data_IF_761924607884
#
_entry.id   IF_761924607884
#
_cell.length_a   1.000
_cell.length_b   1.000
_cell.length_c   1.000
_cell.angle_alpha   90.00
_cell.angle_beta   90.00
_cell.angle_gamma   90.00
#
_symmetry.space_group_name_H-M   'P 1'
#
loop_
_entity.id
_entity.type
_entity.pdbx_description
1 polymer ?
#
# COMPACT_ATOMS: atom_id res chain seq x y z
N UNK A 1 15.21 -10.32 24.51
CA UNK A 1 16.48 -11.30 23.91
C UNK A 1 15.75 -11.78 22.92
N UNK A 2 16.39 -11.44 21.58
CA UNK A 2 16.02 -12.55 20.21
C UNK A 2 16.08 -13.81 20.30
N UNK A 3 14.93 -14.60 20.09
CA UNK A 3 14.81 -15.71 19.95
C UNK A 3 14.79 -16.13 18.83
N UNK A 4 15.73 -17.48 18.55
CA UNK A 4 16.19 -17.92 17.43
C UNK A 4 15.10 -18.96 16.62
N UNK A 5 14.57 -19.05 17.77
CA UNK A 5 13.32 -20.39 17.82
C UNK A 5 12.44 -19.78 16.48
N UNK A 6 11.74 -18.52 17.57
CA UNK A 6 10.66 -18.02 16.76
C UNK A 6 11.25 -17.36 15.31
N UNK A 7 11.88 -16.70 15.28
CA UNK A 7 12.60 -16.30 13.88
C UNK A 7 12.33 -17.45 12.93
N UNK A 8 13.28 -18.56 12.94
CA UNK A 8 13.39 -19.86 12.25
C UNK A 8 11.99 -20.52 12.00
N UNK A 9 11.25 -20.36 12.69
CA UNK A 9 9.46 -20.67 12.78
C UNK A 9 8.94 -19.76 11.37
N UNK A 10 9.20 -18.43 12.17
CA UNK A 10 8.39 -17.44 11.36
C UNK A 10 8.85 -17.19 9.84
N UNK A 11 10.06 -17.50 9.38
CA UNK A 11 10.93 -17.65 7.87
C UNK A 11 10.95 -18.68 7.62
N UNK A 12 10.27 -20.56 8.35
CA UNK A 12 9.70 -21.34 7.69
C UNK A 12 8.26 -21.10 7.32
N UNK A 13 7.39 -20.50 7.95
CA UNK A 13 5.78 -20.55 7.73
C UNK A 13 5.75 -19.44 6.59
N UNK A 14 6.55 -18.64 6.37
CA UNK A 14 6.56 -17.49 5.66
C UNK A 14 7.24 -17.66 4.80
N UNK A 15 8.20 -18.66 4.12
CA UNK A 15 9.37 -18.67 3.26
C UNK A 15 9.13 -18.07 1.83
N UNK A 16 7.80 -18.62 1.23
CA UNK A 16 7.94 -18.31 0.12
C UNK A 16 6.63 -17.20 -0.48
N UNK A 17 6.30 -16.75 0.61
CA UNK A 17 5.55 -15.09 0.38
C UNK A 17 7.02 -14.20 0.80
N UNK A 18 8.31 -14.41 1.28
CA UNK A 18 9.18 -13.47 1.83
C UNK A 18 9.74 -13.31 -0.08
N UNK A 19 10.04 -15.07 -0.42
CA UNK A 19 11.11 -15.29 -1.38
C UNK A 19 10.11 -14.59 -2.47
N UNK A 20 8.87 -14.40 -2.97
CA UNK A 20 7.96 -13.87 -3.70
C UNK A 20 8.05 -12.03 -3.89
N UNK A 21 8.35 -11.72 -2.40
CA UNK A 21 8.38 -10.10 -1.94
C UNK A 21 9.43 -9.45 -2.37
N UNK A 22 10.50 -10.34 -2.26
CA UNK A 22 12.01 -9.91 -3.13
C UNK A 22 11.91 -10.07 -4.42
N UNK A 23 11.55 -11.38 -4.68
CA UNK A 23 11.45 -11.18 -6.30
C UNK A 23 10.86 -10.32 -7.15
N UNK A 24 9.54 -10.02 -6.54
CA UNK A 24 8.72 -8.98 -7.20
C UNK A 24 9.71 -7.31 -6.78
N UNK A 25 10.07 -7.44 -5.59
CA UNK A 25 10.91 -5.95 -5.63
C UNK A 25 11.93 -5.90 -6.32
N UNK A 26 12.23 -7.20 -6.41
CA UNK A 26 13.76 -7.01 -7.96
C UNK A 26 12.81 -6.38 -9.32
N UNK A 27 11.93 -7.09 -9.65
CA UNK A 27 11.44 -6.92 -10.85
C UNK A 27 10.80 -5.43 -11.30
N UNK A 28 9.85 -4.98 -10.34
CA UNK A 28 9.91 -3.59 -10.34
C UNK A 28 10.26 -2.75 -10.25
N UNK A 29 11.93 -3.10 -9.73
CA UNK A 29 12.80 -1.66 -9.14
C UNK A 29 13.62 -1.94 -9.97
N UNK A 30 15.06 -3.03 -9.84
CA UNK A 30 16.29 -2.65 -10.83
C UNK A 30 15.95 -3.25 -11.48
N UNK A 31 15.17 -4.34 -12.28
CA UNK A 31 15.37 -5.05 -13.53
C UNK A 31 14.19 -3.85 -14.00
N UNK A 32 13.02 -3.19 -14.46
CA UNK A 32 12.48 -2.40 -14.43
C UNK A 32 13.30 -1.23 -15.18
N UNK A 33 14.04 -0.56 -13.99
CA UNK A 33 14.91 0.29 -14.11
C UNK A 33 16.25 0.15 -15.38
N UNK A 34 16.53 -1.04 -15.64
CA UNK A 34 17.68 -1.56 -15.90
C UNK A 34 16.97 -2.03 -17.68
N UNK A 35 15.45 -2.40 -17.62
CA UNK A 35 15.33 -2.48 -19.07
C UNK A 35 14.79 -0.93 -19.57
N UNK A 36 14.69 -0.16 -19.14
CA UNK A 36 14.13 1.11 -19.23
C UNK A 36 16.08 1.83 -20.05
N UNK A 37 16.74 1.70 -19.55
CA UNK A 37 17.79 2.12 -19.68
C UNK A 37 18.58 1.50 -20.92
N UNK A 38 18.15 0.49 -21.66
CA UNK A 38 18.08 -0.43 -22.73
C UNK A 38 17.60 -0.07 -23.86
N UNK A 39 16.27 0.59 -23.20
CA UNK A 39 15.14 0.69 -24.14
C UNK A 39 15.50 2.30 -24.50
N UNK A 40 16.31 3.10 -24.07
CA UNK A 40 16.57 4.79 -24.09
C UNK A 40 18.56 4.45 -25.40
N UNK A 41 18.86 3.51 -24.61
CA UNK A 41 19.92 3.29 -25.25
C UNK A 41 19.49 2.88 -26.88
N UNK A 42 18.59 2.21 -26.99
CA UNK A 42 18.29 1.79 -28.58
C UNK A 42 17.52 3.45 -29.71
N UNK A 43 16.72 3.44 -28.51
CA UNK A 43 15.73 5.24 -29.38
C UNK A 43 17.37 6.26 -29.31
N UNK A 44 18.36 6.08 -28.65
CA UNK A 44 19.51 6.93 -29.12
C UNK A 44 20.47 6.34 -30.70
N UNK A 45 20.13 5.06 -30.47
CA UNK A 45 21.24 4.76 -32.06
C UNK A 45 19.86 4.69 -32.60
N UNK A 46 19.06 4.38 -32.46
CA UNK A 46 17.94 4.63 -33.87
C UNK A 46 17.96 6.72 -34.62
N UNK A 47 17.60 7.06 -33.50
CA UNK A 47 17.93 8.98 -33.51
C UNK A 47 19.06 8.77 -34.49
N UNK A 48 20.13 8.43 -33.65
CA UNK A 48 21.42 8.50 -35.01
C UNK A 48 21.29 8.22 -35.89
N UNK A 49 20.72 7.19 -36.31
CA UNK A 49 20.65 6.45 -37.71
C UNK A 49 20.03 7.24 -38.96
N UNK A 50 19.02 7.83 -37.82
CA UNK A 50 18.18 8.60 -39.16
C UNK A 50 18.11 10.18 -38.61
N UNK A 51 19.20 10.73 -38.64
CA UNK A 51 19.53 12.18 -37.98
C UNK A 51 18.85 13.33 -37.03
N UNK A 52 17.35 12.20 -36.62
CA UNK A 52 16.62 13.28 -35.19
C UNK A 52 17.58 13.67 -33.89
N UNK A 53 16.94 14.49 -34.21
CA UNK A 53 16.79 15.12 -32.54
C UNK A 53 16.72 13.85 -31.44
N UNK A 54 17.76 13.54 -30.75
CA UNK A 54 17.14 12.34 -29.15
C UNK A 54 16.62 13.33 -28.11
N UNK A 55 15.31 12.98 -27.75
CA UNK A 55 14.97 12.86 -26.44
C UNK A 55 14.76 12.01 -25.63
N UNK A 56 15.33 12.56 -24.40
CA UNK A 56 15.46 11.57 -23.13
C UNK A 56 14.19 11.16 -22.71
N UNK A 57 13.77 10.40 -22.55
CA UNK A 57 12.49 10.35 -21.16
C UNK A 57 13.07 9.40 -20.91
N UNK A 58 12.53 9.21 -19.34
CA UNK A 58 12.48 8.69 -18.11
C UNK A 58 11.37 9.08 -17.32
N UNK A 59 10.73 8.22 -16.90
CA UNK A 59 9.63 8.27 -15.77
C UNK A 59 9.38 6.80 -15.34
N UNK A 60 9.20 7.39 -13.40
CA UNK A 60 8.93 6.63 -12.42
C UNK A 60 8.16 7.10 -11.43
N UNK A 61 7.34 6.48 -11.17
CA UNK A 61 6.08 6.94 -10.48
C UNK A 61 6.37 5.55 -8.68
N UNK A 62 6.02 6.47 -7.58
CA UNK A 62 6.09 5.29 -6.70
C UNK A 62 4.89 4.72 -6.35
N UNK A 63 3.48 5.10 -6.78
CA UNK A 63 2.70 4.63 -6.35
C UNK A 63 2.17 3.22 -7.08
N UNK A 64 2.82 2.97 -7.93
CA UNK A 64 2.47 1.48 -8.50
C UNK A 64 3.67 0.25 -7.96
N UNK A 65 4.76 0.36 -7.81
CA UNK A 65 5.92 -0.62 -6.75
C UNK A 65 5.01 -0.48 -5.11
N UNK A 66 4.43 0.55 -4.55
CA UNK A 66 3.79 0.59 -3.40
C UNK A 66 2.85 -0.16 -3.72
N UNK A 67 1.94 -0.02 -4.19
CA UNK A 67 0.36 -0.71 -4.17
C UNK A 67 0.62 -2.71 -4.47
N UNK A 68 1.76 -2.72 -5.14
CA UNK A 68 2.20 -3.91 -5.56
C UNK A 68 2.98 -4.66 -4.84
N UNK A 69 3.91 -3.82 -3.78
CA UNK A 69 4.92 -4.63 -2.78
C UNK A 69 3.67 -4.44 -1.71
N UNK A 70 2.94 -3.54 -1.47
CA UNK A 70 1.88 -3.41 -0.70
C UNK A 70 1.47 -4.47 -0.31
N UNK A 71 0.76 -5.12 -1.47
CA UNK A 71 -0.30 -6.17 -1.56
C UNK A 71 0.25 -7.45 -1.29
N UNK A 72 1.49 -7.85 -1.65
CA UNK A 72 2.48 -8.89 -1.48
C UNK A 72 2.41 -8.71 0.25
N UNK A 73 3.45 -7.78 1.09
CA UNK A 73 3.18 -7.48 2.41
C UNK A 73 2.07 -7.44 3.16
N UNK A 74 0.91 -7.64 2.50
CA UNK A 74 -0.44 -7.73 3.38
C UNK A 74 -0.40 -9.09 3.33
N UNK A 75 -0.33 -9.78 2.42
CA UNK A 75 -0.19 -11.39 2.02
C UNK A 75 0.58 -11.77 3.26
N UNK A 76 2.06 -11.22 2.97
CA UNK A 76 2.97 -11.63 4.12
C UNK A 76 2.25 -12.20 5.50
N UNK A 77 1.82 -10.42 6.09
CA UNK A 77 1.13 -10.21 7.16
C UNK A 77 0.18 -10.79 7.57
N UNK A 78 -1.13 -11.95 6.56
CA UNK A 78 -2.04 -12.64 6.37
C UNK A 78 -1.45 -13.80 6.62
N UNK A 79 -0.53 -14.14 6.03
CA UNK A 79 0.60 -15.55 5.97
C UNK A 79 0.92 -15.70 7.69
N UNK A 80 1.25 -14.79 8.33
CA UNK A 80 1.26 -14.70 9.97
C UNK A 80 0.76 -14.70 11.18
N UNK A 81 -0.24 -14.27 10.83
CA UNK A 81 -1.27 -14.51 11.89
C UNK A 81 -2.42 -15.22 11.23
N UNK A 82 -3.43 -14.20 10.39
CA UNK A 82 -4.64 -14.65 9.45
C UNK A 82 -4.73 -17.01 9.31
N UNK A 83 -3.65 -16.86 8.72
CA UNK A 83 -3.48 -18.60 8.83
C UNK A 83 -3.03 -19.08 10.32
N UNK A 84 -2.03 -18.53 11.22
CA UNK A 84 -2.04 -19.51 12.01
C UNK A 84 -3.57 -19.48 12.83
N UNK A 85 -3.94 -17.99 13.10
CA UNK A 85 -5.65 -18.55 13.71
C UNK A 85 -6.76 -19.19 12.84
N UNK A 86 -6.44 -19.47 11.79
CA UNK A 86 -7.30 -20.04 10.90
C UNK A 86 -6.83 -21.90 11.25
N UNK A 87 -5.62 -22.33 10.74
CA UNK A 87 -4.96 -23.67 11.18
C UNK A 87 -4.97 -23.94 12.85
N UNK A 88 -5.59 -23.07 14.21
CA UNK A 88 -5.32 -23.45 15.37
C UNK A 88 -3.92 -23.64 15.57
N UNK A 89 -3.26 -23.36 14.87
CA UNK A 89 -1.66 -23.57 14.90
C UNK A 89 -0.69 -22.09 16.20
N UNK A 90 -1.92 -20.70 16.54
CA UNK A 90 -1.89 -20.23 17.37
C UNK A 90 -2.02 -20.77 19.16
N UNK A 91 -2.78 -21.96 19.20
CA UNK A 91 -2.65 -22.63 20.30
C UNK A 91 -1.50 -23.14 20.62
N UNK A 92 -1.03 -23.53 19.58
CA UNK A 92 0.54 -24.40 19.85
C UNK A 92 1.41 -23.04 19.96
N UNK A 93 1.24 -22.17 19.57
CA UNK A 93 1.98 -21.12 20.20
C UNK A 93 2.46 -20.42 20.91
N UNK A 94 0.81 -20.62 21.75
CA UNK A 94 0.72 -19.87 22.98
C UNK A 94 1.11 -20.66 24.51
N UNK A 95 1.15 -22.16 23.77
CA UNK A 95 1.43 -22.81 25.01
C UNK A 95 3.06 -23.23 25.27
N UNK A 96 3.81 -22.54 24.10
CA UNK A 96 5.27 -22.39 24.52
C UNK A 96 5.42 -21.35 25.56
N UNK A 97 6.67 -21.67 25.62
CA UNK A 97 6.92 -20.48 26.89
C UNK A 97 7.16 -19.45 27.03
N UNK A 98 6.85 -18.68 26.06
CA UNK A 98 6.80 -17.43 25.44
C UNK A 98 5.53 -16.28 25.99
N UNK A 99 6.48 -15.07 25.91
CA UNK A 99 5.43 -14.24 26.28
C UNK A 99 4.62 -13.94 24.98
N UNK A 100 3.17 -13.50 24.90
CA UNK A 100 2.24 -13.24 23.77
C UNK A 100 3.15 -11.82 23.16
N UNK A 101 3.24 -11.21 23.60
CA UNK A 101 4.19 -9.72 23.24
C UNK A 101 5.27 -10.13 22.46
N UNK A 102 6.12 -10.98 22.36
CA UNK A 102 7.49 -11.12 21.81
C UNK A 102 7.04 -12.11 20.56
N UNK A 103 6.04 -12.69 20.84
CA UNK A 103 5.47 -13.48 19.30
C UNK A 103 4.97 -12.62 18.34
N UNK A 104 4.74 -11.32 18.99
CA UNK A 104 4.05 -9.81 17.69
C UNK A 104 5.19 -9.46 17.57
N UNK A 105 5.67 -9.05 18.33
CA UNK A 105 7.31 -7.85 17.81
C UNK A 105 8.13 -8.84 16.97
N UNK A 106 8.51 -10.40 17.07
CA UNK A 106 9.11 -10.73 16.11
C UNK A 106 8.33 -11.09 15.18
N UNK A 107 7.66 -10.84 14.57
CA UNK A 107 6.28 -11.14 13.39
C UNK A 107 6.82 -9.48 12.52
N UNK A 108 6.77 -8.47 13.55
CA UNK A 108 6.95 -7.20 13.22
C UNK A 108 8.66 -6.60 12.99
N UNK A 109 9.17 -7.45 13.52
CA UNK A 109 10.29 -7.10 13.34
C UNK A 109 11.24 -8.29 11.62
N UNK A 110 10.61 -9.07 11.68
CA UNK A 110 10.66 -10.15 10.55
C UNK A 110 10.45 -9.20 9.35
N UNK A 111 8.90 -9.00 9.15
CA UNK A 111 8.90 -8.30 8.28
C UNK A 111 9.82 -6.87 7.86
N UNK A 112 9.63 -6.12 8.97
CA UNK A 112 11.24 -5.03 8.72
C UNK A 112 12.16 -5.20 8.41
N UNK A 113 12.75 -6.45 8.48
CA UNK A 113 13.95 -6.50 8.51
C UNK A 113 14.13 -7.29 6.84
N UNK A 114 13.24 -7.39 6.41
CA UNK A 114 13.10 -7.99 5.07
C UNK A 114 12.92 -6.59 4.16
N UNK A 115 11.86 -5.68 4.29
CA UNK A 115 11.57 -4.91 4.04
C UNK A 115 12.71 -3.95 3.57
N UNK A 116 13.27 -3.55 4.81
CA UNK A 116 14.72 -2.65 4.89
C UNK A 116 15.90 -3.35 3.84
N UNK A 117 16.42 -4.45 3.79
CA UNK A 117 17.12 -5.37 3.45
C UNK A 117 16.80 -4.88 2.11
N UNK A 118 15.39 -5.67 1.73
CA UNK A 118 15.46 -5.56 0.30
C UNK A 118 15.14 -3.94 -0.39
N UNK A 119 14.90 -2.95 0.14
CA UNK A 119 14.81 -1.73 -0.06
C UNK A 119 16.32 -0.90 -0.43
N UNK A 120 17.31 -1.20 0.58
CA UNK A 120 18.66 -1.16 0.65
C UNK A 120 19.30 -2.10 -0.48
N UNK A 121 19.17 -3.23 -0.49
CA UNK A 121 19.65 -3.87 -1.68
C UNK A 121 19.00 -3.10 -3.02
N UNK A 122 17.89 -2.85 -3.12
CA UNK A 122 17.64 -2.09 -4.56
C UNK A 122 18.28 -0.42 -4.58
N UNK A 123 18.26 0.12 -3.73
CA UNK A 123 18.75 1.32 -3.68
C UNK A 123 20.60 1.77 -4.35
N UNK A 124 20.87 0.22 -3.72
CA UNK A 124 22.33 0.28 -3.85
C UNK A 124 22.41 -0.55 -5.77
N UNK A 125 21.43 -1.49 -5.74
CA UNK A 125 21.63 -1.80 -7.30
C UNK A 125 21.37 -0.62 -8.21
N UNK A 126 19.94 0.48 -8.27
CA UNK A 126 20.14 1.60 -8.38
C UNK A 126 21.33 2.53 -8.57
N UNK A 127 21.94 2.93 -7.64
CA UNK A 127 22.91 3.39 -7.48
C UNK A 127 24.43 2.82 -8.68
N UNK A 128 24.58 1.30 -8.72
CA UNK A 128 25.06 0.83 -9.81
C UNK A 128 24.76 0.99 -11.05
N UNK A 129 23.77 0.30 -11.39
CA UNK A 129 22.90 0.43 -12.49
C UNK A 129 23.12 1.89 -13.50
N UNK A 130 22.97 3.33 -12.45
CA UNK A 130 23.33 4.69 -12.59
C UNK A 130 24.25 4.77 -13.61
N UNK A 131 25.52 4.41 -12.46
CA UNK A 131 26.68 4.06 -13.19
C UNK A 131 27.11 3.75 -14.41
N UNK A 132 26.59 2.15 -14.04
CA UNK A 132 27.23 1.15 -15.88
C UNK A 132 26.27 1.49 -16.71
N UNK A 133 25.03 2.23 -16.90
CA UNK A 133 24.29 2.09 -18.05
C UNK A 133 24.08 3.71 -18.48
N UNK A 134 23.66 3.56 -19.49
CA UNK A 134 22.93 5.00 -20.57
C UNK A 134 22.78 6.18 -19.33
N UNK A 135 21.98 5.83 -18.35
CA UNK A 135 21.31 6.82 -17.33
C UNK A 135 22.37 7.81 -16.65
N UNK A 136 24.10 7.20 -16.73
CA UNK A 136 24.57 7.85 -16.29
C UNK A 136 24.88 9.45 -16.66
N UNK A 137 24.66 9.46 -17.83
CA UNK A 137 24.68 10.90 -18.59
C UNK A 137 23.93 11.98 -18.33
N UNK A 138 22.65 11.09 -17.74
CA UNK A 138 21.12 12.07 -18.26
C UNK A 138 20.53 11.95 -17.16
N UNK A 139 20.30 11.39 -16.06
CA UNK A 139 20.04 11.99 -14.41
C UNK A 139 20.92 12.12 -13.69
N UNK A 140 20.17 13.44 -12.48
CA UNK A 140 21.14 13.47 -11.41
C UNK A 140 20.20 11.97 -10.32
N UNK A 141 21.22 11.94 -9.74
CA UNK A 141 20.77 10.67 -8.42
C UNK A 141 19.78 10.90 -7.29
N UNK A 142 19.92 12.43 -6.95
CA UNK A 142 19.09 13.08 -5.58
C UNK A 142 18.10 12.91 -5.14
N UNK A 143 17.26 12.10 -6.34
CA UNK A 143 15.75 12.33 -6.18
C UNK A 143 15.75 10.82 -5.73
N UNK A 144 16.44 9.85 -6.08
CA UNK A 144 16.22 8.78 -6.21
C UNK A 144 16.40 7.99 -4.39
N UNK A 145 17.08 9.16 -3.68
CA UNK A 145 17.22 8.99 -2.41
C UNK A 145 15.78 9.22 -1.59
N UNK A 146 15.48 10.10 -2.37
CA UNK A 146 13.74 10.41 -1.31
C UNK A 146 13.08 9.56 -2.25
N UNK A 147 13.25 8.78 -3.09
CA UNK A 147 11.83 7.63 -3.39
C UNK A 147 12.01 6.75 -2.55
N UNK A 148 13.06 5.96 -2.35
CA UNK A 148 13.56 4.80 -1.42
C UNK A 148 12.88 4.99 -0.07
N UNK A 149 13.49 6.45 0.23
CA UNK A 149 12.91 6.82 1.87
C UNK A 149 11.78 6.72 2.04
N UNK A 150 10.91 7.39 1.01
CA UNK A 150 9.62 7.33 0.91
C UNK A 150 8.64 6.09 0.90
N UNK A 151 8.89 5.34 0.25
CA UNK A 151 8.89 3.95 -0.24
C UNK A 151 8.90 3.21 1.09
N UNK A 152 10.01 3.38 2.00
CA UNK A 152 10.49 2.61 2.85
C UNK A 152 9.66 2.85 3.92
N UNK A 153 9.07 4.32 4.05
CA UNK A 153 8.34 4.26 5.42
C UNK A 153 6.81 3.95 4.98
N UNK A 154 6.23 4.00 4.17
CA UNK A 154 4.76 3.80 3.55
C UNK A 154 5.02 1.89 3.56
N UNK A 155 6.18 1.57 3.07
CA UNK A 155 5.86 -0.40 2.96
C UNK A 155 5.59 -0.83 4.90
N UNK A 156 6.75 -0.13 5.64
CA UNK A 156 6.57 -0.62 6.97
C UNK A 156 5.44 0.16 7.27
N UNK A 157 4.56 1.22 7.24
CA UNK A 157 3.42 1.36 7.36
C UNK A 157 1.92 0.66 7.16
N UNK A 158 1.99 0.03 5.96
CA UNK A 158 1.39 -0.76 5.42
C UNK A 158 1.56 -2.66 5.98
N UNK A 159 2.76 -2.64 6.08
CA UNK A 159 2.92 -3.42 7.29
C UNK A 159 2.40 -3.77 8.53
N UNK A 160 2.37 -2.80 8.75
CA UNK A 160 2.51 -2.53 10.26
C UNK A 160 0.77 -2.86 10.52
N UNK A 161 0.12 -1.83 9.58
CA UNK A 161 -1.48 -1.48 10.12
C UNK A 161 -2.12 -3.21 9.44
N UNK A 162 -1.58 -4.07 8.31
CA UNK A 162 -1.89 -4.98 8.05
C UNK A 162 -1.65 -6.18 9.41
N UNK A 163 -0.38 -6.01 9.88
CA UNK A 163 -0.35 -6.87 11.20
C UNK A 163 -1.33 -6.47 12.33
N UNK A 164 -1.65 -5.40 12.37
CA UNK A 164 -2.25 -4.92 13.44
C UNK A 164 -3.79 -5.33 13.58
N UNK A 165 -4.00 -5.51 11.89
CA UNK A 165 -5.99 -5.90 11.97
C UNK A 165 -5.65 -7.47 12.41
N UNK A 166 -4.80 -8.26 11.68
CA UNK A 166 -4.61 -9.11 12.08
C UNK A 166 -4.81 -9.60 13.63
N UNK A 167 -4.51 -8.99 14.48
CA UNK A 167 -4.92 -9.00 16.03
C UNK A 167 -6.07 -8.80 16.02
N UNK A 168 -6.93 -8.34 15.11
CA UNK A 168 -8.42 -8.20 15.76
C UNK A 168 -9.39 -8.98 14.61
N UNK A 169 -8.68 -10.13 13.50
CA UNK A 169 -9.91 -11.14 12.54
C UNK A 169 -8.84 -12.39 13.21
N UNK A 170 -9.84 -13.06 12.94
CA UNK A 170 -9.49 -14.53 12.95
C UNK A 170 -8.95 -15.86 11.50
N UNK A 171 -9.40 -14.99 10.66
CA UNK A 171 -8.70 -15.92 9.58
C UNK A 171 -8.15 -15.34 8.36
N UNK A 172 -7.81 -15.50 7.34
CA UNK A 172 -6.69 -14.60 6.28
C UNK A 172 -7.81 -14.12 5.79
N UNK A 173 -8.56 -14.24 5.23
CA UNK A 173 -9.88 -13.75 4.37
C UNK A 173 -10.02 -12.20 4.88
N UNK A 174 -10.74 -12.09 6.46
CA UNK A 174 -10.88 -11.05 6.91
C UNK A 174 -9.68 -9.87 7.29
N UNK A 175 -9.08 -10.33 7.17
CA UNK A 175 -7.38 -9.62 7.67
C UNK A 175 -7.34 -9.08 6.36
N UNK A 176 -7.00 -10.10 5.05
CA UNK A 176 -6.79 -9.57 3.78
C UNK A 176 -7.85 -8.16 3.65
N UNK A 177 -9.23 -8.78 3.52
CA UNK A 177 -10.38 -8.08 3.13
C UNK A 177 -10.38 -6.76 3.80
N UNK A 178 -10.24 -6.45 5.53
CA UNK A 178 -10.38 -5.53 6.60
C UNK A 178 -9.22 -4.95 5.89
N UNK A 179 -8.32 -4.69 6.29
CA UNK A 179 -6.78 -4.40 5.73
C UNK A 179 -7.21 -3.40 4.05
N UNK A 180 -7.22 -3.83 3.76
CA UNK A 180 -7.61 -3.42 2.27
C UNK A 180 -8.56 -2.39 1.82
N UNK A 181 -9.76 -2.43 2.59
CA UNK A 181 -11.06 -1.77 3.31
C UNK A 181 -10.23 -0.76 4.11
N UNK A 182 -9.21 -0.88 4.74
CA UNK A 182 -9.16 0.73 5.91
C UNK A 182 -8.41 1.17 5.05
N UNK A 183 -7.47 0.84 4.09
CA UNK A 183 -6.42 1.39 3.41
C UNK A 183 -6.93 2.38 2.02
N UNK A 184 -7.65 2.12 1.57
CA UNK A 184 -9.17 2.36 0.90
C UNK A 184 -9.85 3.78 1.03
N UNK A 185 -10.28 3.41 2.13
CA UNK A 185 -11.35 3.72 2.92
C UNK A 185 -10.98 5.64 3.28
N UNK A 186 -9.68 6.13 3.61
CA UNK A 186 -9.36 6.81 3.71
C UNK A 186 -9.51 7.40 2.68
N UNK A 187 -9.48 7.39 1.11
CA UNK A 187 -9.07 7.64 -0.19
C UNK A 187 -10.26 8.03 -0.57
N UNK A 188 -11.45 7.07 -0.37
CA UNK A 188 -12.76 7.30 -0.94
C UNK A 188 -13.57 8.24 -0.45
N UNK A 189 -13.10 8.25 1.07
CA UNK A 189 -14.25 9.69 1.76
C UNK A 189 -14.47 10.73 1.81
N UNK A 190 -13.76 11.56 0.96
CA UNK A 190 -14.01 13.09 0.29
C UNK A 190 -15.06 12.55 -0.68
N UNK A 191 -14.52 11.56 -1.86
CA UNK A 191 -15.49 11.12 -2.73
C UNK A 191 -17.37 11.27 -2.43
N UNK A 192 -17.25 10.08 -1.72
CA UNK A 192 -18.15 9.83 -1.32
C UNK A 192 -19.45 10.85 -0.43
N UNK A 193 -18.25 11.92 0.72
CA UNK A 193 -19.33 13.04 1.19
C UNK A 193 -19.56 13.77 0.01
N UNK A 194 -18.40 14.48 -0.84
CA UNK A 194 -18.78 15.75 -1.91
C UNK A 194 -20.18 14.96 -2.92
N UNK A 195 -20.20 13.78 -3.35
CA UNK A 195 -21.08 13.08 -4.06
C UNK A 195 -22.43 12.98 -3.42
N UNK A 196 -22.46 12.76 -1.64
CA UNK A 196 -23.92 12.75 -1.50
C UNK A 196 -23.89 14.32 -1.01
N UNK A 197 -23.66 15.55 -0.92
CA UNK A 197 -23.29 16.79 -1.03
C UNK A 197 -23.98 17.29 -2.02
N UNK A 198 -23.54 16.87 -3.55
CA UNK A 198 -23.70 17.42 -4.82
C UNK A 198 -25.46 16.92 -5.15
N UNK A 199 -25.31 15.69 -4.70
CA UNK A 199 -27.30 14.83 -4.68
C UNK A 199 -28.03 15.81 -3.79
N UNK A 200 -27.85 16.24 -2.92
CA UNK A 200 -28.89 16.64 -1.91
C UNK A 200 -28.84 17.96 -2.20
N UNK A 201 -27.92 19.11 -2.68
CA UNK A 201 -27.74 20.38 -2.64
C UNK A 201 -27.97 20.98 -4.60
N UNK A 202 -28.19 19.91 -5.39
CA UNK A 202 -28.08 20.16 -6.70
C UNK A 202 -26.81 21.30 -6.84
N UNK A 203 -25.85 21.16 -6.87
CA UNK A 203 -24.62 21.49 -7.07
C UNK A 203 -23.91 21.00 -7.60
N UNK A 204 -23.01 21.50 -8.35
CA UNK A 204 -21.91 20.87 -9.36
C UNK A 204 -20.77 20.13 -8.04
N UNK A 205 -20.52 18.79 -8.75
CA UNK A 205 -19.54 17.99 -7.59
C UNK A 205 -18.17 19.07 -7.66
N UNK A 206 -17.57 19.29 -6.55
CA UNK A 206 -16.25 19.91 -6.32
C UNK A 206 -15.85 18.97 -5.61
N UNK A 207 -14.77 18.50 -6.00
CA UNK A 207 -13.89 17.28 -5.42
C UNK A 207 -12.75 17.80 -4.54
N UNK A 208 -12.28 19.38 -4.82
CA UNK A 208 -10.85 19.16 -4.69
C UNK A 208 -10.66 20.49 -3.58
N UNK A 209 -11.81 21.03 -3.26
CA UNK A 209 -11.34 22.49 -2.08
C UNK A 209 -12.04 22.45 -0.83
N UNK A 210 -12.34 20.74 -0.44
CA UNK A 210 -12.76 21.23 0.94
C UNK A 210 -11.76 20.81 1.87
N UNK A 211 -12.14 21.24 3.37
CA UNK A 211 -11.05 20.62 4.22
C UNK A 211 -10.65 19.17 4.07
N UNK A 212 -12.18 18.15 3.83
CA UNK A 212 -11.91 17.20 3.89
C UNK A 212 -10.84 16.50 3.38
N UNK A 213 -10.78 16.99 2.30
CA UNK A 213 -9.72 16.65 1.03
C UNK A 213 -8.31 16.49 1.78
N UNK A 214 -8.04 17.72 2.63
CA UNK A 214 -6.34 18.35 3.03
C UNK A 214 -6.42 17.48 4.24
N UNK A 215 -7.32 17.43 5.35
CA UNK A 215 -7.02 16.18 6.37
C UNK A 215 -6.76 14.93 5.99
N UNK A 216 -7.88 14.36 4.87
CA UNK A 216 -7.71 12.86 4.49
C UNK A 216 -6.73 12.99 3.96
N UNK A 217 -6.08 13.44 3.05
CA UNK A 217 -4.79 13.36 2.64
C UNK A 217 -3.71 13.44 3.40
N UNK A 218 -3.60 14.02 4.09
CA UNK A 218 -2.03 14.23 5.32
C UNK A 218 -2.48 12.78 6.35
N UNK A 219 -3.74 12.10 6.71
CA UNK A 219 -3.99 10.78 7.61
C UNK A 219 -3.68 9.99 6.40
N UNK A 220 -3.64 9.72 5.12
CA UNK A 220 -3.53 8.72 4.54
C UNK A 220 -2.39 7.93 4.40
N UNK A 221 -1.86 6.46 4.50
CA UNK A 221 -0.88 6.15 4.49
C UNK A 221 -0.32 6.36 2.90
N UNK A 222 -1.26 5.95 1.83
CA UNK A 222 -0.61 5.99 0.29
C UNK A 222 -0.50 7.69 0.32
N UNK A 223 -0.82 8.40 0.61
CA UNK A 223 -0.76 9.97 0.47
C UNK A 223 0.82 10.43 -0.37
N UNK A 224 1.81 9.89 0.64
CA UNK A 224 3.45 9.97 0.11
C UNK A 224 3.49 9.66 -0.97
N UNK A 225 3.07 8.48 -1.86
CA UNK A 225 2.83 7.75 -2.98
C UNK A 225 2.06 8.36 -4.06
N UNK A 226 1.17 8.74 -3.89
CA UNK A 226 0.65 9.66 -5.43
C UNK A 226 0.90 10.43 -6.35
N UNK A 227 1.52 11.16 -5.40
CA UNK A 227 2.21 12.49 -6.02
C UNK A 227 3.81 12.20 -6.49
N UNK A 228 4.54 11.25 -5.72
CA UNK A 228 5.65 11.17 -6.00
C UNK A 228 5.70 10.67 -7.37
N UNK A 229 6.86 11.70 -8.27
CA UNK A 229 7.37 11.40 -9.73
C UNK A 229 8.38 12.05 -9.87
N UNK A 230 9.60 10.99 -10.02
CA UNK A 230 10.86 10.87 -11.14
C UNK A 230 10.30 11.02 -12.53
N UNK A 231 10.78 12.21 -12.97
CA UNK A 231 10.25 12.49 -14.37
C UNK A 231 11.88 13.49 -14.98
N UNK A 232 12.44 12.83 -16.18
CA UNK A 232 13.08 13.42 -16.74
C UNK A 232 12.90 13.37 -18.40
N UNK A 233 12.53 14.91 -19.55
CA UNK A 233 11.87 14.60 -20.40
C UNK A 233 12.48 15.77 -21.11
N UNK A 234 13.47 15.48 -21.78
CA UNK A 234 14.67 17.13 -22.52
C UNK A 234 15.45 16.29 -23.66
N UNK A 235 15.72 17.46 -24.33
CA UNK A 235 16.56 17.15 -25.67
C UNK A 235 17.88 17.69 -24.81
N UNK A 236 18.98 16.13 -25.14
CA UNK A 236 20.16 16.40 -24.28
C UNK A 236 21.25 16.84 -25.12
N UNK A 237 21.08 17.39 -26.20
CA UNK A 237 21.95 18.48 -27.12
C UNK A 237 21.15 19.77 -27.07
N UNK A 238 19.99 20.36 -26.66
CA UNK A 238 19.84 21.65 -26.26
C UNK A 238 19.59 21.58 -24.71
N UNK A 239 20.48 22.93 -23.63
CA UNK A 239 20.35 23.00 -22.46
C UNK A 239 18.87 23.51 -22.38
N UNK A 240 17.98 22.99 -21.64
CA UNK A 240 16.56 23.76 -20.96
C UNK A 240 16.75 24.98 -19.99
N UNK A 241 16.59 26.23 -20.98
CA UNK A 241 16.52 27.00 -19.98
C UNK A 241 14.95 27.45 -19.39
N UNK A 242 14.85 27.31 -17.69
CA UNK A 242 13.63 27.56 -17.12
C UNK A 242 13.39 29.40 -17.37
N UNK A 243 11.94 29.29 -16.93
CA UNK A 243 11.13 31.06 -16.79
C UNK A 243 12.29 31.75 -16.30
N UNK A 244 13.22 31.67 -15.41
CA UNK A 244 13.99 32.46 -14.91
C UNK A 244 15.41 33.17 -15.70
N UNK A 245 15.14 32.30 -16.62
CA UNK A 245 16.24 32.13 -17.94
C UNK A 245 17.63 31.67 -17.35
N UNK A 246 17.37 31.01 -16.38
CA UNK A 246 18.69 29.81 -15.64
C UNK A 246 18.78 28.70 -16.84
N UNK A 247 20.13 28.54 -17.59
CA UNK A 247 20.39 27.22 -18.05
C UNK A 247 20.97 26.21 -17.50
N UNK A 248 19.77 25.39 -17.21
CA UNK A 248 19.95 23.63 -17.15
C UNK A 248 20.25 22.36 -17.64
N UNK A 249 21.55 21.87 -17.64
CA UNK A 249 22.23 20.81 -18.37
C UNK A 249 21.42 19.51 -18.46
N UNK A 250 20.51 19.15 -17.18
CA UNK A 250 20.13 18.11 -16.43
C UNK A 250 18.96 18.14 -16.41
N UNK A 251 17.69 18.83 -16.49
CA UNK A 251 16.83 19.64 -15.96
C UNK A 251 15.93 18.35 -15.19
N UNK A 252 16.00 18.53 -13.99
CA UNK A 252 14.96 17.73 -12.95
C UNK A 252 13.53 17.83 -13.18
N UNK A 253 12.14 17.46 -13.58
CA UNK A 253 11.72 17.47 -13.55
C UNK A 253 10.31 16.76 -12.23
N UNK A 254 11.40 16.23 -11.37
CA UNK A 254 11.06 15.07 -10.61
C UNK A 254 9.67 16.35 -9.49
N UNK A 255 8.47 15.46 -9.19
CA UNK A 255 7.65 15.95 -8.04
C UNK A 255 7.68 15.40 -6.91
N UNK A 256 8.23 16.09 -6.27
CA UNK A 256 8.41 15.26 -4.81
C UNK A 256 7.73 15.76 -3.32
N UNK A 257 6.97 15.17 -3.08
CA UNK A 257 5.90 15.48 -2.19
C UNK A 257 6.23 16.09 -0.93
N UNK A 258 6.10 17.14 -0.23
CA UNK A 258 6.21 17.84 0.99
C UNK A 258 6.49 16.45 1.82
N UNK A 259 7.31 16.80 3.16
CA UNK A 259 7.61 15.77 4.20
C UNK A 259 6.20 15.76 5.07
N UNK A 260 5.38 16.58 4.75
CA UNK A 260 4.30 16.72 5.57
C UNK A 260 3.56 15.45 5.56
N UNK A 261 3.12 14.86 4.46
CA UNK A 261 2.68 14.15 3.94
C UNK A 261 3.71 12.37 4.72
N UNK A 262 4.20 12.32 5.06
CA UNK A 262 4.54 11.08 5.86
C UNK A 262 4.34 11.45 7.09
N UNK A 263 3.56 12.22 7.63
CA UNK A 263 3.28 12.35 8.99
C UNK A 263 1.91 11.50 9.21
N UNK A 264 1.43 10.96 8.23
CA UNK A 264 0.22 9.66 8.15
C UNK A 264 0.30 8.58 8.50
N UNK A 265 1.35 7.99 7.85
CA UNK A 265 2.22 6.78 7.97
C UNK A 265 2.70 6.71 8.87
N UNK A 266 3.82 7.69 9.34
CA UNK A 266 4.64 7.61 11.08
C UNK A 266 3.52 7.28 11.80
N UNK A 267 2.93 8.17 11.99
CA UNK A 267 1.60 8.22 12.93
C UNK A 267 1.13 6.91 12.79
N UNK A 268 0.75 6.41 11.82
CA UNK A 268 0.04 4.98 11.78
C UNK A 268 0.92 3.87 12.47
N UNK A 269 2.11 3.73 12.45
CA UNK A 269 3.22 2.87 12.63
C UNK A 269 3.38 3.17 14.13
N UNK A 270 3.51 4.22 14.62
CA UNK A 270 3.76 4.89 15.66
C UNK A 270 2.65 3.88 17.01
N UNK A 271 1.19 4.41 16.36
CA UNK A 271 0.12 4.45 17.24
C UNK A 271 -0.41 2.53 16.86
N UNK A 272 -0.34 2.06 15.91
CA UNK A 272 -0.73 0.53 15.56
C UNK A 272 0.16 -0.30 15.80
N UNK A 273 1.50 0.09 16.07
CA UNK A 273 2.48 -1.07 16.89
C UNK A 273 2.11 -1.13 17.97
N UNK A 274 1.99 -0.37 19.26
CA UNK A 274 1.56 -0.46 20.63
C UNK A 274 0.16 -1.10 20.65
N UNK A 275 -0.75 -0.38 20.13
CA UNK A 275 -2.09 -1.06 19.95
C UNK A 275 -1.87 -2.65 19.23
N UNK A 276 -1.18 -3.03 18.93
CA UNK A 276 -1.27 -4.17 18.06
C UNK A 276 -0.35 -5.33 18.97
N UNK A 277 0.33 -4.56 19.71
CA UNK A 277 1.05 -5.91 21.25
C UNK A 277 0.11 -6.05 21.88
N UNK A 278 -0.40 -4.58 22.46
CA UNK A 278 -1.73 -4.64 23.20
C UNK A 278 -2.88 -5.69 22.89
N UNK A 279 -3.35 -6.03 21.95
CA UNK A 279 -4.70 -6.79 21.41
C UNK A 279 -3.81 -8.38 21.39
N UNK A 280 -3.14 -8.28 20.64
CA UNK A 280 -2.50 -9.36 20.53
C UNK A 280 -2.31 -10.56 21.85
N UNK A 281 -1.94 -9.49 22.77
CA UNK A 281 -1.71 -10.45 24.45
C UNK A 281 -2.73 -10.35 24.77
N UNK A 282 -3.74 -9.80 24.81
CA UNK A 282 -5.41 -10.03 25.19
C UNK A 282 -6.24 -10.68 24.39
N UNK A 283 -5.79 -11.22 22.99
CA UNK A 283 -6.71 -11.98 22.17
C UNK A 283 -6.95 -13.54 22.75
N UNK A 284 -8.52 -13.69 22.61
CA UNK A 284 -9.04 -14.97 23.02
C UNK A 284 -9.08 -15.80 22.06
N UNK A 285 -8.92 -16.90 21.83
CA UNK A 285 -9.05 -18.00 20.70
C UNK A 285 -10.20 -18.60 20.48
N UNK A 286 -11.01 -18.61 21.59
CA UNK A 286 -12.43 -19.17 21.60
C UNK A 286 -12.99 -18.86 19.89
N UNK A 287 -12.69 -17.76 19.26
CA UNK A 287 -13.01 -17.26 18.08
C UNK A 287 -11.86 -17.34 16.91
N UNK A 288 -11.18 -18.10 17.25
CA UNK A 288 -10.31 -18.46 15.81
C UNK A 288 -10.94 -18.87 14.72
N UNK A 289 -10.94 -18.34 13.78
CA UNK A 289 -11.41 -19.22 12.25
C UNK A 289 -12.82 -18.08 12.32
N UNK A 290 -13.86 -17.41 13.14
CA UNK A 290 -14.12 -16.01 13.02
C UNK A 290 -13.64 -15.50 12.00
N UNK A 291 -14.68 -14.39 11.77
CA UNK A 291 -14.13 -13.34 10.33
C UNK A 291 -13.74 -12.27 11.57
N UNK A 292 -14.40 -11.83 12.96
CA UNK A 292 -13.84 -10.91 13.45
C UNK A 292 -13.95 -11.50 15.32
N UNK A 293 -12.45 -11.66 15.78
CA UNK A 293 -12.34 -12.13 17.02
C UNK A 293 -13.68 -11.31 17.97
N UNK A 294 -13.51 -9.70 17.49
CA UNK A 294 -14.57 -9.18 18.78
C UNK A 294 -15.95 -9.07 18.65
N UNK A 295 -17.02 -9.30 19.15
CA UNK A 295 -18.27 -9.41 18.82
C UNK A 295 -19.07 -8.11 18.39
N UNK A 296 -18.62 -7.19 19.05
CA UNK A 296 -19.09 -5.74 19.04
C UNK A 296 -18.38 -5.20 17.56
N UNK A 297 -16.85 -4.92 17.56
CA UNK A 297 -16.62 -4.67 16.74
C UNK A 297 -17.05 -5.04 15.33
N UNK A 298 -17.42 -6.61 15.06
CA UNK A 298 -18.08 -7.07 14.22
C UNK A 298 -19.18 -6.22 13.79
N UNK A 299 -20.27 -6.27 14.56
CA UNK A 299 -21.42 -5.16 14.55
C UNK A 299 -21.12 -3.97 13.85
N UNK A 300 -20.37 -3.23 14.31
CA UNK A 300 -19.73 -2.06 14.19
C UNK A 300 -19.03 -1.91 12.28
N UNK A 301 -18.06 -3.15 11.79
CA UNK A 301 -17.72 -2.98 10.50
C UNK A 301 -18.87 -3.19 9.89
N UNK A 302 -19.71 -4.26 10.14
CA UNK A 302 -20.71 -4.88 9.33
C UNK A 302 -21.99 -3.49 9.02
N UNK A 303 -21.63 -2.41 9.83
CA UNK A 303 -23.06 -1.79 9.95
C UNK A 303 -22.54 -0.34 8.99
N UNK A 304 -21.38 0.33 9.23
CA UNK A 304 -20.04 0.75 8.35
C UNK A 304 -20.25 0.59 7.29
N UNK A 305 -19.82 -0.89 6.30
CA UNK A 305 -19.95 -1.54 5.63
C UNK A 305 -20.88 -1.40 4.80
N UNK A 306 -22.61 -1.96 5.28
CA UNK A 306 -23.47 -1.48 4.84
C UNK A 306 -23.81 -0.13 4.29
N UNK A 307 -23.66 0.76 5.12
CA UNK A 307 -23.82 2.10 5.15
C UNK A 307 -23.23 2.54 3.80
N UNK A 308 -21.75 2.48 4.02
CA UNK A 308 -21.21 2.98 3.06
C UNK A 308 -20.94 2.45 1.22
N UNK A 309 -21.38 1.26 1.44
CA UNK A 309 -21.85 0.39 0.15
C UNK A 309 -23.24 0.40 -0.15
N UNK A 310 -23.99 0.82 0.78
CA UNK A 310 -25.10 2.29 0.41
C UNK A 310 -24.85 3.29 -0.34
N UNK A 311 -24.15 4.15 0.34
CA UNK A 311 -23.95 5.52 -0.54
C UNK A 311 -23.00 5.10 -2.17
N UNK A 312 -22.34 4.13 -2.15
CA UNK A 312 -21.35 4.08 -3.47
C UNK A 312 -22.68 3.67 -4.30
N UNK A 313 -23.62 2.73 -4.10
CA UNK A 313 -24.32 2.40 -4.72
C UNK A 313 -25.29 3.59 -4.84
N UNK A 314 -25.89 4.61 -4.38
CA UNK A 314 -26.47 5.48 -4.56
C UNK A 314 -25.97 6.38 -5.67
N UNK A 315 -24.58 6.72 -5.17
CA UNK A 315 -24.19 7.89 -5.97
C UNK A 315 -23.75 7.13 -7.97
N UNK A 316 -23.90 5.56 -7.73
CA UNK A 316 -23.63 5.55 -9.12
C UNK A 316 -25.06 5.72 -9.82
N UNK A 317 -26.39 4.98 -9.32
CA UNK A 317 -27.11 5.10 -9.56
C UNK A 317 -27.83 6.71 -9.89
N UNK A 318 -27.37 7.58 -8.89
CA UNK A 318 -27.74 8.61 -8.93
C UNK A 318 -27.24 9.61 -10.23
N UNK A 319 -26.25 9.25 -10.88
CA UNK A 319 -25.93 9.79 -12.38
C UNK A 319 -26.61 10.88 -13.02
N UNK A 320 -28.25 10.39 -12.72
CA UNK A 320 -29.29 11.28 -13.60
C UNK A 320 -29.21 12.46 -12.69
N UNK A 321 -28.78 12.63 -11.50
CA UNK A 321 -29.13 13.94 -10.62
C UNK A 321 -30.82 13.66 -9.62
N UNK A 322 -31.08 12.80 -9.62
CA UNK A 322 -32.97 12.14 -8.97
C UNK A 322 -32.34 11.88 -7.54
N UNK A 323 -32.91 12.75 -6.62
CA UNK A 323 -32.78 12.02 -5.52
C UNK A 323 -33.37 11.08 -5.37
N UNK A 324 -34.33 10.72 -5.94
CA UNK A 324 -35.21 9.32 -5.48
C UNK A 324 -34.28 8.04 -6.18
N UNK A 325 -33.20 8.33 -7.12
CA UNK A 325 -32.83 7.24 -7.75
C UNK A 325 -31.41 6.79 -6.63
N UNK A 326 -30.55 7.97 -6.36
CA UNK A 326 -29.67 7.87 -5.01
C UNK A 326 -30.63 6.71 -3.95
N UNK A 327 -31.99 7.04 -3.23
CA UNK A 327 -32.54 6.22 -2.51
C UNK A 327 -32.38 4.99 -2.73
N UNK A 328 -33.26 4.63 -3.82
CA UNK A 328 -33.12 3.39 -4.61
C UNK A 328 -32.32 2.51 -4.71
N UNK A 329 -30.59 3.31 -5.17
CA UNK A 329 -29.53 2.74 -4.98
C UNK A 329 -29.25 2.45 -3.52
N UNK A 330 -29.28 3.42 -3.24
CA UNK A 330 -28.85 3.15 -1.79
C UNK A 330 -29.11 1.67 -1.08
N UNK A 331 -30.13 1.73 -1.01
CA UNK A 331 -31.17 0.61 -0.19
C UNK A 331 -30.97 -0.40 -0.96
N UNK A 332 -30.85 -0.37 -2.36
CA UNK A 332 -30.74 -1.80 -3.08
C UNK A 332 -28.82 -2.11 -2.83
N UNK A 333 -28.21 -1.37 -2.93
CA UNK A 333 -26.71 -2.52 -2.64
C UNK A 333 -26.68 -2.15 -0.97
N UNK A 334 -27.26 -1.54 -0.25
CA UNK A 334 -27.02 -1.78 1.25
C UNK A 334 -27.92 -3.35 1.16
N UNK A 335 -28.70 -3.31 1.17
CA UNK A 335 -29.48 -5.21 0.83
C UNK A 335 -28.44 -6.02 0.46
N UNK A 336 -27.88 -5.77 -0.91
CA UNK A 336 -27.32 -6.64 -0.98
C UNK A 336 -25.75 -6.89 -0.25
N UNK A 337 -25.16 -6.19 0.21
CA UNK A 337 -23.88 -5.61 0.95
C UNK A 337 -23.96 -6.20 2.50
N UNK A 338 -25.72 -6.28 2.71
CA UNK A 338 -26.27 -6.96 3.95
C UNK A 338 -25.91 -8.55 3.96
N UNK A 339 -26.50 -8.88 2.93
CA UNK A 339 -26.57 -10.67 2.56
C UNK A 339 -25.37 -11.61 2.46
N UNK A 340 -24.57 -10.46 1.61
CA UNK A 340 -23.36 -11.68 0.58
C UNK A 340 -21.99 -11.26 1.80
N UNK A 341 -21.65 -10.34 2.45
CA UNK A 341 -20.36 -9.27 2.79
C UNK A 341 -20.33 -10.55 3.99
N UNK A 342 -21.50 -11.18 5.25
CA UNK A 342 -21.22 -11.83 5.98
C UNK A 342 -20.22 -13.34 5.35
N UNK A 343 -21.13 -13.74 3.93
CA UNK A 343 -21.15 -15.30 3.72
C UNK A 343 -19.03 -15.00 3.00
N UNK A 344 -19.28 -14.10 2.71
CA UNK A 344 -18.06 -13.70 2.25
C UNK A 344 -16.28 -13.79 2.87
N UNK A 345 -16.81 -13.19 4.48
CA UNK A 345 -15.82 -12.96 5.32
C UNK A 345 -16.22 -14.04 6.29
N UNK A 346 -17.19 -15.48 6.20
CA UNK A 346 -16.67 -16.31 6.74
C UNK A 346 -16.20 -17.49 5.85
N UNK A 347 -15.67 -17.46 4.98
CA UNK A 347 -15.08 -18.09 3.54
C UNK A 347 -13.91 -18.62 4.85
N UNK A 348 -13.23 -19.74 4.84
CA UNK A 348 -12.51 -20.75 4.97
C UNK A 348 -11.84 -21.23 4.24
N UNK A 349 -10.62 -20.83 3.80
CA UNK A 349 -9.37 -21.00 2.48
C UNK A 349 -8.35 -22.09 3.20
N UNK A 350 -8.91 -23.69 2.71
CA UNK A 350 -7.67 -24.23 3.41
C UNK A 350 -6.58 -24.85 2.32
N UNK A 351 -6.22 -24.46 1.78
CA UNK A 351 -4.80 -25.19 1.05
C UNK A 351 -4.35 -26.18 1.58
N UNK A 352 -5.32 -27.29 1.11
CA UNK A 352 -4.63 -28.62 1.18
C UNK A 352 -3.60 -29.35 0.18
N UNK A 353 -2.29 -28.60 0.21
CA UNK A 353 -1.23 -29.06 -0.36
C UNK A 353 -0.92 -30.80 0.68
N UNK A 354 -1.73 -31.73 -0.21
CA UNK A 354 -0.91 -32.66 0.33
C UNK A 354 0.30 -32.76 -0.49
#
# INVERSE_FOLDING_TARGET
MFQKALWLRTYQQSKYVVWLFWLVSFYTLSYQYYMTSIQEQQFLNDNKKWNYVYHYHFDLTLLDPVLLLGSVLIVLACTLIGWERQNNASDLLWSMPFKRSHLYITKWLFGICNIVAVVILNWGLFAIMKKLTFHNKYQVFSPFHSYFIYMLIVLIAIYTITLCVGTMTGNIISQGFLTTAILIFPALLPSLISGVIAVHSNTEFHEDNSLIHDVMENIRISSPAEDFRIYFNYDPQSAYTDQNGVRHNEPNFTKIPPAKTLIGPIAHIILLLPLGIYLYARSINERNGNYLLYPKLQKLVMACAIFFGGIVGGLILSRAHSLSSFYIGFLVTSFITYFFLPKILKWKVSWNFK
#
